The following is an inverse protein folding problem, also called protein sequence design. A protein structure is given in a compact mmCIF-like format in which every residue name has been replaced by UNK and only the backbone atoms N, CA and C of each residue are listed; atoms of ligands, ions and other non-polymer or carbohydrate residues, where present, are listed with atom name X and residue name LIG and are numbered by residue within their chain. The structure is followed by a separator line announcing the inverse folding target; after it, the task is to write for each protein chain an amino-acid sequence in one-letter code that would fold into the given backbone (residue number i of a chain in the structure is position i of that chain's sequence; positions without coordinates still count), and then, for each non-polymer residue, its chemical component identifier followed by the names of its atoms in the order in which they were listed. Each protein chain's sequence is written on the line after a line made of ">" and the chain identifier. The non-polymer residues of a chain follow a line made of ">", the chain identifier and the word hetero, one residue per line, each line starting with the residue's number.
data_IF_458772038283
#
_entry.id   IF_458772038283
#
_cell.length_a   1.000
_cell.length_b   1.000
_cell.length_c   1.000
_cell.angle_alpha   90.00
_cell.angle_beta   90.00
_cell.angle_gamma   90.00
#
_symmetry.space_group_name_H-M   'P 1'
#
loop_
_entity.id
_entity.type
_entity.pdbx_description
1 polymer ?
#
# COMPACT_ATOMS: atom_id res chain seq x y z
N UNK A 1 25.60 18.45 9.86
CA UNK A 1 24.54 18.01 8.88
C UNK A 1 25.01 16.45 8.80
N UNK A 2 24.39 15.81 9.47
CA UNK A 2 24.89 13.93 8.96
C UNK A 2 23.74 13.77 8.01
N UNK A 3 24.48 13.13 7.11
CA UNK A 3 24.09 12.67 5.91
C UNK A 3 22.89 12.11 5.98
N UNK A 4 21.45 11.91 6.63
CA UNK A 4 20.29 11.06 6.58
C UNK A 4 19.31 11.28 5.52
N UNK A 5 19.39 12.53 5.23
CA UNK A 5 18.40 12.96 4.13
C UNK A 5 18.82 12.63 2.85
N UNK A 6 19.94 12.63 2.57
CA UNK A 6 20.88 12.16 1.12
C UNK A 6 20.51 10.50 1.11
N UNK A 7 20.39 9.65 2.06
CA UNK A 7 20.21 7.99 2.03
C UNK A 7 18.87 8.21 1.85
N UNK A 8 17.71 8.83 2.59
CA UNK A 8 16.28 8.68 1.94
C UNK A 8 16.04 8.82 0.76
N UNK A 9 16.57 9.94 -0.04
CA UNK A 9 16.13 10.39 -1.11
C UNK A 9 17.00 9.51 -2.54
N UNK A 10 18.19 9.08 -2.21
CA UNK A 10 18.75 7.90 -3.20
C UNK A 10 17.92 6.96 -3.11
N UNK A 11 17.37 6.27 -2.28
CA UNK A 11 16.71 5.50 -2.21
C UNK A 11 15.10 5.41 -3.05
N UNK A 12 14.74 6.82 -2.83
CA UNK A 12 13.17 6.98 -3.26
C UNK A 12 13.71 7.07 -5.08
N UNK A 13 14.82 7.75 -5.09
CA UNK A 13 14.70 7.69 -6.51
C UNK A 13 15.08 6.39 -7.48
N UNK A 14 16.51 5.64 -6.41
CA UNK A 14 16.32 4.52 -6.94
C UNK A 14 14.88 3.41 -7.22
N UNK A 15 14.33 3.58 -6.30
CA UNK A 15 12.66 2.93 -6.52
C UNK A 15 12.15 3.47 -7.36
N UNK A 16 11.80 4.72 -7.75
CA UNK A 16 11.47 5.57 -9.07
C UNK A 16 11.67 5.37 -10.19
N UNK A 17 13.45 5.00 -10.62
CA UNK A 17 13.96 3.86 -11.80
C UNK A 17 13.30 2.67 -11.60
N UNK A 18 13.77 1.92 -10.33
CA UNK A 18 13.11 0.31 -10.88
C UNK A 18 11.53 0.26 -11.23
N UNK A 19 10.69 1.54 -11.02
CA UNK A 19 9.04 1.52 -11.06
C UNK A 19 9.01 2.01 -12.36
N UNK A 20 9.70 2.81 -13.08
CA UNK A 20 9.10 3.59 -13.88
C UNK A 20 8.27 2.89 -15.04
N UNK A 21 8.63 1.88 -15.55
CA UNK A 21 7.45 1.49 -16.42
C UNK A 21 5.98 1.46 -15.93
N UNK A 22 5.79 1.19 -14.59
CA UNK A 22 4.33 1.27 -13.55
C UNK A 22 4.02 2.86 -13.65
N UNK A 23 4.79 3.21 -13.23
CA UNK A 23 4.34 4.69 -13.44
C UNK A 23 3.55 5.58 -14.98
N UNK A 24 4.61 5.21 -15.82
CA UNK A 24 4.28 5.49 -16.85
C UNK A 24 3.23 4.86 -17.39
N UNK A 25 2.69 3.23 -17.06
CA UNK A 25 1.38 2.80 -17.08
C UNK A 25 0.14 3.23 -16.89
N UNK A 26 0.62 3.76 -15.38
CA UNK A 26 -0.12 4.50 -14.08
C UNK A 26 -0.75 5.52 -14.85
N UNK A 27 -0.01 7.05 -15.52
CA UNK A 27 0.07 7.79 -16.30
C UNK A 27 -1.05 7.80 -17.65
N UNK A 28 -0.56 6.68 -18.21
CA UNK A 28 -1.00 6.94 -19.61
C UNK A 28 -2.70 5.58 -19.97
N UNK A 29 -2.63 4.81 -19.23
CA UNK A 29 -3.67 3.66 -18.97
C UNK A 29 -4.74 4.32 -18.65
N UNK A 30 -6.38 3.94 -18.56
CA UNK A 30 -7.27 4.78 -17.81
C UNK A 30 -7.47 3.36 -16.92
N UNK A 31 -6.64 2.49 -16.59
CA UNK A 31 -6.62 1.53 -15.30
C UNK A 31 -6.16 2.05 -14.30
N UNK A 32 -7.06 1.74 -12.67
CA UNK A 32 -5.99 1.89 -11.77
C UNK A 32 -6.04 1.09 -10.74
N UNK A 33 -5.10 1.13 -10.02
CA UNK A 33 -5.01 -0.01 -8.67
C UNK A 33 -5.99 0.59 -7.73
N UNK A 34 -6.71 1.73 -7.53
CA UNK A 34 -7.12 2.41 -6.60
C UNK A 34 -8.48 1.45 -5.40
N UNK A 35 -9.30 1.18 -6.74
CA UNK A 35 -10.47 0.25 -5.61
C UNK A 35 -9.88 -0.73 -5.15
N UNK A 36 -8.57 -1.89 -5.57
CA UNK A 36 -8.11 -2.55 -5.02
C UNK A 36 -7.16 -2.41 -3.85
N UNK A 37 -6.50 -0.97 -3.52
CA UNK A 37 -5.86 0.01 -3.30
C UNK A 37 -6.63 0.03 -1.34
N UNK A 38 -8.11 0.10 -2.41
CA UNK A 38 -8.90 0.59 -0.98
C UNK A 38 -9.55 -0.35 -0.44
N UNK A 39 -9.13 -1.48 -0.90
CA UNK A 39 -9.98 -2.59 -0.23
C UNK A 39 -9.04 -3.21 0.74
N UNK A 40 -7.87 -3.14 0.41
CA UNK A 40 -6.51 -3.43 1.14
C UNK A 40 -6.59 -2.64 2.33
N UNK A 41 -6.74 -1.33 1.98
CA UNK A 41 -6.39 -0.63 3.34
C UNK A 41 -8.15 -0.94 4.41
N UNK A 42 -8.77 -0.75 3.80
CA UNK A 42 -10.22 -1.40 4.58
C UNK A 42 -9.93 -2.50 5.38
N UNK A 43 -9.56 -3.38 4.68
CA UNK A 43 -9.27 -4.79 5.63
C UNK A 43 -8.08 -4.75 6.71
N UNK A 44 -6.74 -4.07 6.27
CA UNK A 44 -5.50 -3.55 7.35
C UNK A 44 -6.12 -2.67 8.30
N UNK A 45 -7.53 -1.88 7.96
CA UNK A 45 -7.83 -1.09 8.99
C UNK A 45 -8.55 -2.17 10.03
N UNK A 46 -9.57 -2.69 9.42
CA UNK A 46 -10.34 -3.44 10.55
C UNK A 46 -9.34 -4.25 11.17
N UNK A 47 -8.36 -5.00 10.61
CA UNK A 47 -6.97 -5.72 11.42
C UNK A 47 -6.71 -4.71 12.41
N UNK A 48 -6.53 -3.45 12.42
CA UNK A 48 -5.23 -2.88 13.40
C UNK A 48 -6.73 -2.36 14.38
N UNK A 49 -7.57 -2.48 14.19
CA UNK A 49 -8.80 -1.73 15.44
C UNK A 49 -9.53 -3.17 16.09
N UNK A 50 -8.30 -4.42 15.99
CA UNK A 50 -8.38 -5.64 16.67
C UNK A 50 -6.70 -6.11 16.88
N UNK A 51 -6.55 -4.49 16.74
CA UNK A 51 -5.02 -4.71 17.29
C UNK A 51 -4.25 -5.87 16.78
N UNK A 52 -4.38 -6.21 15.88
CA UNK A 52 -3.66 -7.48 14.97
C UNK A 52 -4.21 -8.73 15.68
N UNK A 53 -4.96 -8.66 16.49
CA UNK A 53 -5.81 -10.06 17.00
C UNK A 53 -6.43 -11.17 16.20
N UNK A 54 -6.63 -9.96 15.32
CA UNK A 54 -7.82 -10.66 13.81
C UNK A 54 -7.09 -12.34 13.17
N UNK A 55 -6.86 -13.50 13.45
CA UNK A 55 -6.41 -14.68 12.55
C UNK A 55 -7.31 -14.50 11.30
N UNK A 56 -7.39 -15.29 10.54
CA UNK A 56 -8.47 -15.22 8.92
C UNK A 56 -9.78 -15.41 9.21
N UNK A 57 -10.10 -16.64 10.02
CA UNK A 57 -11.18 -16.65 10.20
C UNK A 57 -12.07 -15.47 10.59
N UNK A 58 -11.50 -14.63 11.55
CA UNK A 58 -12.30 -13.95 11.93
C UNK A 58 -12.54 -12.58 11.54
N UNK A 59 -11.08 -12.03 10.78
CA UNK A 59 -10.87 -10.96 10.12
C UNK A 59 -11.93 -11.08 8.59
N UNK A 60 -12.13 -12.33 8.01
CA UNK A 60 -12.84 -12.54 6.44
C UNK A 60 -14.85 -12.24 7.41
N UNK A 61 -14.76 -12.82 8.56
CA UNK A 61 -16.28 -12.53 9.15
C UNK A 61 -16.57 -10.99 9.17
N UNK A 62 -15.11 -10.46 9.84
CA UNK A 62 -15.47 -9.26 9.80
C UNK A 62 -15.31 -8.32 8.56
N UNK A 63 -14.92 -8.50 7.44
CA UNK A 63 -14.90 -8.00 6.22
C UNK A 63 -16.67 -8.43 5.46
N UNK A 64 -17.17 -9.67 5.57
CA UNK A 64 -18.30 -9.62 5.33
C UNK A 64 -19.49 -8.93 6.06
N UNK A 65 -19.14 -8.74 7.08
CA UNK A 65 -20.12 -8.58 7.90
C UNK A 65 -20.45 -7.08 8.71
N UNK A 66 -19.41 -6.09 7.57
CA UNK A 66 -19.28 -4.83 7.80
C UNK A 66 -19.33 -3.93 6.75
#
# INVERSE_FOLDING_TARGET
>A
MRGSGLRALRVFTEGLIRGQDAVRAGLSLPWSSGPVEGNVNRIKMLKRQMYGRAGFVLLRKRVLLA
#
